data_IF_344914983424
#
_entry.id   IF_344914983424
#
_cell.length_a   1.000
_cell.length_b   1.000
_cell.length_c   1.000
_cell.angle_alpha   90.00
_cell.angle_beta   90.00
_cell.angle_gamma   90.00
#
_symmetry.space_group_name_H-M   'P 1'
#
loop_
_entity.id
_entity.type
_entity.pdbx_description
1 polymer ?
#
# COMPACT_ATOMS: atom_id res chain seq x y z
N UNK A 1 27.85 -26.40 -20.19
CA UNK A 1 27.14 -26.59 -19.02
C UNK A 1 26.89 -24.51 -18.66
N UNK A 2 27.91 -23.65 -19.70
CA UNK A 2 27.24 -22.51 -19.46
C UNK A 2 25.58 -21.85 -20.55
N UNK A 3 25.43 -22.37 -21.28
CA UNK A 3 23.97 -22.41 -22.45
C UNK A 3 22.95 -22.78 -21.10
N UNK A 4 23.01 -23.79 -20.13
CA UNK A 4 21.68 -24.37 -19.57
C UNK A 4 21.69 -23.06 -18.57
N UNK A 5 22.79 -22.38 -17.71
CA UNK A 5 22.98 -21.39 -17.06
C UNK A 5 22.26 -19.99 -17.45
N UNK A 6 22.91 -19.64 -18.58
CA UNK A 6 22.18 -18.35 -19.51
C UNK A 6 20.76 -18.32 -19.76
N UNK A 7 20.41 -19.73 -20.37
CA UNK A 7 18.87 -19.94 -20.61
C UNK A 7 17.94 -19.77 -18.68
N UNK A 8 18.27 -20.46 -17.75
CA UNK A 8 17.53 -20.59 -16.92
C UNK A 8 17.50 -19.13 -16.30
N UNK A 9 19.03 -18.24 -16.21
CA UNK A 9 18.65 -16.70 -15.58
C UNK A 9 18.05 -16.09 -16.71
N UNK A 10 17.62 -16.23 -17.65
CA UNK A 10 16.49 -15.50 -18.49
C UNK A 10 15.41 -15.96 -18.38
N UNK A 11 15.24 -16.78 -18.18
CA UNK A 11 13.56 -17.32 -17.18
C UNK A 11 13.36 -16.79 -16.31
N UNK A 12 14.32 -16.88 -15.33
CA UNK A 12 13.97 -16.14 -13.88
C UNK A 12 14.03 -14.59 -14.21
N UNK A 13 14.52 -13.75 -15.20
CA UNK A 13 14.35 -12.68 -15.54
C UNK A 13 12.69 -12.46 -15.48
N UNK A 14 12.58 -13.22 -16.72
CA UNK A 14 11.28 -12.95 -17.06
C UNK A 14 9.80 -12.99 -16.10
N UNK A 15 10.17 -14.01 -15.63
CA UNK A 15 9.29 -14.47 -13.75
C UNK A 15 9.06 -13.11 -13.07
N UNK A 16 10.27 -12.57 -12.58
CA UNK A 16 10.54 -11.67 -11.99
C UNK A 16 9.60 -10.34 -12.40
N UNK A 17 10.08 -10.34 -13.88
CA UNK A 17 8.90 -8.81 -14.57
C UNK A 17 7.58 -9.30 -14.04
N UNK A 18 7.24 -10.47 -15.29
CA UNK A 18 6.18 -10.71 -15.13
C UNK A 18 5.45 -10.53 -13.40
N UNK A 19 5.69 -10.95 -12.95
CA UNK A 19 5.72 -10.92 -11.11
C UNK A 19 5.29 -9.72 -10.37
N UNK A 20 6.50 -8.61 -11.05
CA UNK A 20 6.43 -7.16 -10.65
C UNK A 20 5.34 -6.42 -11.68
N UNK A 21 5.49 -6.79 -12.50
CA UNK A 21 4.06 -6.35 -13.33
C UNK A 21 2.81 -6.48 -12.90
N UNK A 22 2.00 -7.59 -12.12
CA UNK A 22 1.33 -8.04 -11.62
C UNK A 22 0.52 -7.76 -10.20
N UNK A 23 2.04 -7.48 -9.55
CA UNK A 23 1.99 -6.98 -8.04
C UNK A 23 1.93 -5.62 -8.46
N UNK A 24 2.40 -4.43 -9.35
CA UNK A 24 2.25 -3.08 -9.58
C UNK A 24 1.11 -2.84 -10.26
N UNK A 25 -0.01 -3.87 -10.87
CA UNK A 25 -1.04 -3.35 -11.34
C UNK A 25 -1.83 -3.64 -10.04
N UNK A 26 -1.86 -4.44 -9.09
CA UNK A 26 -2.78 -4.62 -7.85
C UNK A 26 -2.61 -3.67 -7.29
N UNK A 27 -1.41 -3.11 -7.05
CA UNK A 27 -0.54 -1.87 -6.11
C UNK A 27 -1.81 -0.37 -6.69
N UNK A 28 -1.45 -0.50 -8.37
CA UNK A 28 -2.24 0.66 -8.88
C UNK A 28 -3.77 0.98 -8.61
N UNK A 29 -4.88 -0.08 -8.50
CA UNK A 29 -5.68 -0.58 -8.22
C UNK A 29 -6.30 -0.67 -6.87
N UNK A 30 -5.62 -0.97 -6.39
CA UNK A 30 -5.42 -0.28 -4.87
C UNK A 30 -5.55 0.74 -4.26
N UNK A 31 -4.41 1.64 -4.76
CA UNK A 31 -4.25 3.00 -4.70
C UNK A 31 -5.21 4.27 -4.99
N UNK A 32 -6.05 3.59 -6.41
CA UNK A 32 -6.85 4.71 -7.13
C UNK A 32 -8.49 4.14 -6.01
N UNK A 33 -8.25 2.62 -5.56
CA UNK A 33 -9.78 2.68 -4.41
C UNK A 33 -9.39 3.51 -3.57
N UNK A 34 -8.10 3.39 -2.72
CA UNK A 34 -8.17 4.50 -1.40
C UNK A 34 -8.59 5.99 -1.50
N UNK A 35 -8.03 6.49 -2.79
CA UNK A 35 -8.19 7.59 -3.14
C UNK A 35 -9.47 7.78 -3.30
N UNK A 36 -10.18 7.25 -4.27
CA UNK A 36 -11.85 7.41 -4.79
C UNK A 36 -12.66 7.42 -3.29
N UNK A 37 -12.31 6.37 -2.70
CA UNK A 37 -12.73 6.55 -0.89
C UNK A 37 -12.64 7.50 -0.29
N UNK A 38 -11.21 8.44 -0.48
CA UNK A 38 -10.78 9.62 0.25
C UNK A 38 -10.44 9.26 1.71
N UNK A 39 -9.70 7.99 1.62
CA UNK A 39 -8.70 7.48 2.35
C UNK A 39 -7.49 7.81 2.40
N UNK A 40 -6.69 7.86 1.41
CA UNK A 40 -5.64 8.81 1.23
C UNK A 40 -5.72 9.90 0.06
N UNK A 41 -5.05 10.30 0.53
CA UNK A 41 -4.99 11.99 0.22
C UNK A 41 -3.59 12.75 -0.19
N UNK A 42 -3.36 12.97 -1.35
CA UNK A 42 -2.56 13.41 -1.94
C UNK A 42 -1.32 14.42 -1.09
N UNK A 43 -2.14 15.77 -0.32
CA UNK A 43 -1.75 17.23 0.14
C UNK A 43 -1.27 15.94 1.84
N UNK A 44 -2.04 15.10 2.30
CA UNK A 44 -2.16 14.88 3.53
C UNK A 44 -0.89 14.07 3.33
N UNK A 45 -0.23 12.97 2.34
CA UNK A 45 0.65 12.08 2.47
C UNK A 45 1.84 12.94 2.79
N UNK A 46 1.83 13.94 1.42
CA UNK A 46 3.24 14.86 1.36
C UNK A 46 3.38 15.74 3.00
N UNK A 47 2.11 15.80 3.64
CA UNK A 47 2.56 16.64 4.77
C UNK A 47 3.14 15.77 5.81
N UNK A 48 2.55 14.53 5.89
CA UNK A 48 3.18 13.75 6.75
C UNK A 48 4.07 12.81 6.98
N UNK A 49 4.60 12.47 5.85
CA UNK A 49 5.31 11.06 5.10
C UNK A 49 6.29 12.10 3.97
N UNK A 50 6.08 13.16 3.55
CA UNK A 50 7.28 13.63 2.69
C UNK A 50 6.84 13.06 1.28
N UNK A 51 5.74 12.17 1.32
CA UNK A 51 5.21 11.67 -0.29
C UNK A 51 4.60 12.42 -1.09
N UNK A 52 5.55 12.92 -2.63
CA UNK A 52 4.89 13.69 -3.08
C UNK A 52 3.45 13.56 -4.28
N UNK A 53 2.59 13.61 -4.86
CA UNK A 53 1.62 13.29 -5.79
C UNK A 53 2.59 12.65 -6.72
N UNK A 54 3.81 13.07 -7.11
CA UNK A 54 4.70 12.50 -8.46
C UNK A 54 4.71 11.00 -7.95
N UNK A 55 5.56 10.79 -7.04
CA UNK A 55 5.42 9.51 -6.44
C UNK A 55 4.78 8.63 -6.11
N UNK A 56 3.12 9.06 -5.69
CA UNK A 56 2.23 7.99 -5.87
C UNK A 56 2.07 7.66 -7.00
N UNK A 57 2.00 8.37 -7.99
CA UNK A 57 1.32 8.65 -9.45
C UNK A 57 2.20 7.88 -10.14
N UNK A 58 3.46 8.23 -9.89
CA UNK A 58 4.90 7.16 -10.72
C UNK A 58 4.13 5.35 -10.42
N UNK A 59 4.23 5.09 -8.78
CA UNK A 59 3.52 3.75 -8.68
C UNK A 59 1.85 3.58 -9.26
N UNK A 60 1.22 4.11 -9.61
CA UNK A 60 0.19 3.66 -9.99
C UNK A 60 0.59 3.41 -11.59
N UNK A 61 0.91 4.27 -12.25
CA UNK A 61 1.12 4.77 -14.06
C UNK A 61 2.53 3.76 -14.70
N UNK A 62 3.19 3.50 -14.08
CA UNK A 62 4.19 2.91 -14.16
C UNK A 62 5.13 1.65 -13.45
N UNK A 63 4.72 0.09 -14.06
CA UNK A 63 5.19 -0.68 -14.13
C UNK A 63 6.75 -0.61 -12.98
N UNK A 64 7.64 -0.28 -13.99
CA UNK A 64 8.62 -0.09 -13.18
C UNK A 64 9.74 0.92 -12.77
N UNK A 65 9.06 2.44 -12.74
CA UNK A 65 9.47 3.36 -11.79
C UNK A 65 10.01 3.23 -10.53
N UNK A 66 8.78 2.69 -9.62
CA UNK A 66 8.92 2.65 -8.59
C UNK A 66 9.88 2.46 -7.79
N UNK A 67 11.00 2.82 -7.01
CA UNK A 67 11.72 2.32 -6.43
C UNK A 67 11.81 1.43 -4.98
N UNK A 68 12.36 0.19 -4.66
CA UNK A 68 12.11 -0.38 -3.60
C UNK A 68 11.83 0.48 -2.28
N UNK A 69 12.46 1.25 -2.43
CA UNK A 69 12.42 2.12 -0.57
C UNK A 69 11.04 3.00 -1.54
N UNK A 70 11.28 3.46 -1.96
CA UNK A 70 9.30 3.91 -2.57
C UNK A 70 8.29 3.22 -2.04
N UNK A 71 8.30 1.97 -2.67
CA UNK A 71 7.30 0.87 -2.23
C UNK A 71 7.63 0.66 -0.86
N UNK A 72 8.70 0.48 -0.11
CA UNK A 72 8.47 0.05 0.97
C UNK A 72 7.85 1.39 2.62
N UNK A 73 8.14 2.92 1.95
CA UNK A 73 7.11 3.67 2.44
C UNK A 73 6.08 4.22 1.90
N UNK A 74 5.65 3.45 0.80
CA UNK A 74 3.90 3.18 0.91
C UNK A 74 3.11 2.57 1.70
N UNK A 75 4.07 1.39 2.07
CA UNK A 75 3.11 0.33 3.33
C UNK A 75 2.77 1.10 4.65
N UNK A 76 4.38 2.22 5.06
CA UNK A 76 3.51 2.67 5.85
C UNK A 76 2.40 3.41 5.66
N UNK A 77 2.64 4.44 4.91
CA UNK A 77 1.51 5.47 4.01
C UNK A 77 0.06 4.96 4.55
N UNK A 78 0.32 3.88 3.46
CA UNK A 78 -1.14 3.20 3.76
C UNK A 78 -1.82 2.69 4.88
N UNK A 79 -1.05 2.08 5.67
CA UNK A 79 -1.02 1.55 6.80
C UNK A 79 -1.75 2.34 8.11
N UNK A 80 -1.32 3.54 7.88
CA UNK A 80 -1.51 5.02 8.56
C UNK A 80 -2.97 5.42 8.50
N UNK A 81 -2.69 5.75 7.14
CA UNK A 81 -4.44 6.01 6.48
C UNK A 81 -5.61 5.08 6.28
N UNK A 82 -5.31 4.19 6.76
CA UNK A 82 -6.64 3.10 6.59
C UNK A 82 -7.11 3.34 8.58
N UNK A 83 -5.75 3.18 9.25
CA UNK A 83 -5.97 3.21 10.53
C UNK A 83 -7.16 4.43 10.81
N UNK A 84 -6.54 5.73 10.51
CA UNK A 84 -6.38 7.07 10.68
C UNK A 84 -8.62 6.90 10.26
N UNK A 85 -8.43 6.27 8.97
CA UNK A 85 -10.04 6.14 8.45
C UNK A 85 -11.09 5.24 9.29
N UNK A 86 -10.42 3.69 9.78
CA UNK A 86 -10.91 3.38 11.11
C UNK A 86 -11.55 4.00 12.15
N UNK A 87 -10.43 4.72 12.83
CA UNK A 87 -10.72 5.96 13.77
C UNK A 87 -12.03 6.80 13.66
N UNK A 88 -12.00 7.56 12.25
CA UNK A 88 -12.82 8.31 11.66
C UNK A 88 -14.54 7.71 11.72
N UNK A 89 -14.70 6.41 11.19
CA UNK A 89 -15.68 5.55 11.36
C UNK A 89 -16.29 5.04 12.62
N UNK A 90 -15.30 4.45 13.32
CA UNK A 90 -15.03 3.93 15.04
C UNK A 90 -16.21 5.10 15.71
N UNK A 91 -15.50 6.54 15.46
CA UNK A 91 -16.32 7.50 16.58
C UNK A 91 -17.70 7.77 15.42
N UNK A 92 -18.36 7.16 14.66
CA UNK A 92 -19.36 7.67 14.02
C UNK A 92 -20.38 7.08 15.02
N UNK A 93 -21.76 7.78 14.82
CA UNK A 93 -22.50 7.07 15.51
C UNK A 93 -23.38 5.90 15.57
N UNK A 94 -23.66 5.02 15.93
CA UNK A 94 -24.39 3.53 15.46
C UNK A 94 -25.17 3.55 14.66
N UNK A 95 -24.63 2.86 13.37
CA UNK A 95 -25.85 2.87 12.21
C UNK A 95 -25.16 1.82 11.48
N UNK A 96 -26.31 1.22 10.57
CA UNK A 96 -26.36 0.20 9.29
C UNK A 96 -24.98 0.65 8.76
N UNK A 97 -24.58 2.29 7.95
CA UNK A 97 -23.46 2.82 7.20
C UNK A 97 -22.42 2.21 8.05
N UNK A 98 -22.12 2.73 9.46
CA UNK A 98 -21.16 2.48 10.08
C UNK A 98 -20.52 1.05 10.42
N UNK A 99 -21.26 0.08 10.35
CA UNK A 99 -21.37 -1.28 10.13
C UNK A 99 -20.57 -1.84 8.71
N UNK A 100 -20.95 -0.92 7.63
CA UNK A 100 -20.58 -1.35 6.40
C UNK A 100 -19.28 -0.53 5.66
N UNK A 101 -19.28 0.36 6.45
CA UNK A 101 -17.25 0.79 6.28
C UNK A 101 -16.24 0.01 6.93
N UNK A 102 -17.12 -0.26 7.85
CA UNK A 102 -16.07 -1.19 9.23
C UNK A 102 -15.93 -2.51 8.59
N UNK A 103 -16.90 -3.24 7.75
CA UNK A 103 -16.61 -4.17 7.02
C UNK A 103 -15.52 -3.69 5.51
N UNK A 104 -15.86 -2.75 4.83
CA UNK A 104 -15.04 -2.57 3.51
C UNK A 104 -13.38 -2.11 4.37
N UNK A 105 -13.59 -1.51 5.56
CA UNK A 105 -12.05 -1.45 5.87
C UNK A 105 -11.46 -2.87 6.24
N UNK A 106 -12.04 -4.03 6.70
CA UNK A 106 -11.34 -5.51 6.74
C UNK A 106 -10.84 -5.64 5.84
N UNK A 107 -12.21 -5.51 4.49
CA UNK A 107 -11.99 -5.91 3.04
C UNK A 107 -10.38 -4.85 2.46
N UNK A 108 -9.94 -3.82 2.65
CA UNK A 108 -9.25 -3.29 2.63
C UNK A 108 -8.18 -3.82 3.12
N UNK A 109 -7.99 -3.91 4.21
CA UNK A 109 -6.52 -4.62 4.87
C UNK A 109 -6.32 -6.20 4.67
N UNK A 110 -7.37 -6.81 4.27
CA UNK A 110 -6.97 -8.02 3.38
C UNK A 110 -6.44 -7.98 1.75
N UNK A 111 -6.62 -6.88 1.07
CA UNK A 111 -6.14 -6.88 -0.31
C UNK A 111 -4.51 -5.96 0.05
N UNK A 112 -4.74 -4.77 1.09
CA UNK A 112 -3.23 -4.72 1.85
C UNK A 112 -2.42 -5.61 2.09
N UNK A 113 -3.10 -6.73 3.10
CA UNK A 113 -1.95 -7.96 3.35
C UNK A 113 -1.79 -9.13 2.05
N UNK A 114 -2.63 -8.97 1.25
CA UNK A 114 -1.99 -9.35 0.15
C UNK A 114 -1.25 -9.02 -1.63
N UNK A 115 -1.20 -7.77 -0.49
CA UNK A 115 -0.22 -7.62 -1.75
C UNK A 115 0.93 -7.15 -1.12
N UNK A 116 1.19 -6.74 -0.02
CA UNK A 116 2.43 -6.66 0.43
C UNK A 116 2.92 -7.36 1.60
N UNK A 117 1.91 -8.20 1.57
CA UNK A 117 2.20 -9.46 2.52
C UNK A 117 2.72 -9.44 3.80
N UNK A 118 3.63 -10.02 4.80
CA UNK A 118 4.08 -10.01 6.26
C UNK A 118 4.23 -8.68 6.89
N UNK A 119 4.79 -7.58 5.64
CA UNK A 119 4.89 -6.43 6.16
C UNK A 119 3.69 -5.56 6.60
N UNK A 120 2.52 -5.39 5.63
CA UNK A 120 1.71 -5.25 5.50
C UNK A 120 1.06 -5.65 6.87
N UNK A 121 0.72 -6.75 7.34
CA UNK A 121 0.31 -7.31 8.60
C UNK A 121 0.90 -6.65 9.71
N UNK A 122 2.44 -6.71 9.98
CA UNK A 122 3.16 -5.76 10.88
C UNK A 122 3.01 -4.85 11.09
N UNK A 123 3.04 -3.38 10.08
CA UNK A 123 2.68 -2.26 10.01
C UNK A 123 1.09 -2.01 10.63
N UNK A 124 0.30 -2.62 10.03
CA UNK A 124 -0.98 -2.75 10.44
C UNK A 124 -1.51 -2.57 11.95
N UNK A 125 -0.51 -3.65 12.66
CA UNK A 125 -0.46 -4.05 14.26
C UNK A 125 0.01 -3.00 14.46
N UNK A 126 1.06 -2.10 14.01
CA UNK A 126 1.73 -1.42 14.84
C UNK A 126 0.45 0.01 15.09
N UNK A 127 -0.02 0.46 13.45
CA UNK A 127 -1.27 1.52 13.54
C UNK A 127 -2.08 1.60 14.61
N UNK A 128 -2.62 0.00 14.78
CA UNK A 128 -4.39 -0.22 15.96
C UNK A 128 -2.98 -0.17 16.83
N UNK A 129 -2.38 -0.58 17.49
CA UNK A 129 -1.51 -0.56 19.08
C UNK A 129 -1.62 1.18 19.14
N UNK A 130 -1.27 1.87 18.32
CA UNK A 130 -1.12 3.34 18.56
C UNK A 130 0.05 4.04 18.46
N UNK A 131 0.50 3.08 17.45
CA UNK A 131 1.64 3.96 17.14
C UNK A 131 1.69 5.03 16.23
N UNK A 132 2.71 6.16 16.17
CA UNK A 132 2.52 7.17 15.20
C UNK A 132 4.00 6.29 13.84
N UNK A 133 3.31 5.66 12.84
CA UNK A 133 3.58 5.36 11.64
C UNK A 133 4.79 6.51 11.09
N UNK A 134 4.24 8.00 11.20
CA UNK A 134 4.64 8.89 10.73
C UNK A 134 6.38 9.35 11.42
N UNK A 135 6.34 8.73 12.61
CA UNK A 135 7.61 8.80 13.45
C UNK A 135 8.72 7.46 12.86
N UNK A 136 8.25 6.56 12.45
CA UNK A 136 8.86 5.53 11.99
C UNK A 136 9.89 5.68 10.53
N UNK A 137 9.09 6.67 9.64
CA UNK A 137 9.63 6.60 8.22
C UNK A 137 10.02 8.00 7.71
N UNK A 138 10.44 8.73 8.99
CA UNK A 138 11.02 9.75 8.49
C UNK A 138 12.32 10.39 7.93
N UNK A 139 12.13 10.63 6.75
CA UNK A 139 13.66 10.67 6.35
C UNK A 139 13.32 12.53 6.17
#
# INVERSE_FOLDING_TARGET
MANQQKNTGNKRRKYRLLLKGAVVKELSGFLDTLIAVGILKYAEAKADFGMDYVTIRNVQQKEDAASAATLDKLVWVVAYYIEVYRRKVEAEPESLEKKQKLHDILDLEKDFERIFGCKALYVLNLAKDGIDLRQIVKE
#
